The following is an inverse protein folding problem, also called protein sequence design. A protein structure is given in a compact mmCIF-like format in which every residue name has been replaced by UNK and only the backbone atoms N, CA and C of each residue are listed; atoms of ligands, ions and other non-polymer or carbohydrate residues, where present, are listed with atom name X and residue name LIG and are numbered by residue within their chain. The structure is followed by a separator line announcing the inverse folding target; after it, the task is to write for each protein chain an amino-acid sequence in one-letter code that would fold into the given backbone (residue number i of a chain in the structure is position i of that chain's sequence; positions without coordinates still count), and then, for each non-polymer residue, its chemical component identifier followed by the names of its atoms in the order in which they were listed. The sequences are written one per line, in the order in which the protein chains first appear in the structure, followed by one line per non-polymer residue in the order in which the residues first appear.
data_IF_672313450544
#
_entry.id   IF_672313450544
#
_cell.length_a   1.000
_cell.length_b   1.000
_cell.length_c   1.000
_cell.angle_alpha   90.00
_cell.angle_beta   90.00
_cell.angle_gamma   90.00
#
_symmetry.space_group_name_H-M   'P 1'
#
loop_
_entity.id
_entity.type
_entity.pdbx_description
1 polymer ?
#
# COMPACT_ATOMS: atom_id res chain seq x y z
N UNK A 1 26.44 -14.77 -10.68
CA UNK A 1 26.46 -13.43 -10.51
C UNK A 1 25.83 -12.56 -11.68
N UNK A 2 25.67 -12.66 -12.39
CA UNK A 2 25.58 -12.00 -13.75
C UNK A 2 23.67 -11.86 -13.75
N UNK A 3 23.32 -13.43 -12.97
CA UNK A 3 21.33 -13.44 -13.45
C UNK A 3 20.68 -12.31 -12.38
N UNK A 4 21.35 -12.73 -11.12
CA UNK A 4 21.03 -11.69 -10.08
C UNK A 4 20.60 -10.18 -10.17
N UNK A 5 21.75 -9.81 -11.17
CA UNK A 5 21.49 -8.48 -11.41
C UNK A 5 20.51 -8.00 -12.32
N UNK A 6 20.42 -9.05 -13.20
CA UNK A 6 19.14 -8.82 -14.18
C UNK A 6 17.86 -8.82 -13.53
N UNK A 7 17.70 -9.80 -12.52
CA UNK A 7 16.43 -9.87 -11.97
C UNK A 7 16.04 -8.62 -11.28
N UNK A 8 17.33 -8.06 -10.21
CA UNK A 8 17.22 -6.52 -9.74
C UNK A 8 16.87 -5.79 -10.29
N UNK A 9 17.37 -5.60 -11.64
CA UNK A 9 17.07 -4.53 -12.61
C UNK A 9 15.80 -4.96 -13.50
N UNK A 10 15.03 -5.71 -13.64
CA UNK A 10 13.76 -6.11 -14.30
C UNK A 10 13.18 -6.06 -13.44
N UNK A 11 12.95 -6.13 -11.97
CA UNK A 11 12.28 -6.13 -10.95
C UNK A 11 12.04 -4.28 -10.74
N UNK A 12 13.11 -3.63 -10.93
CA UNK A 12 13.17 -1.86 -10.45
C UNK A 12 12.14 -1.69 -11.75
N UNK A 13 12.36 -2.12 -12.74
CA UNK A 13 11.53 -1.48 -13.98
C UNK A 13 10.04 -1.33 -13.91
N UNK A 14 10.20 -2.90 -13.41
CA UNK A 14 8.55 -2.93 -13.60
C UNK A 14 7.82 -2.58 -12.62
N UNK A 15 8.51 -2.26 -10.79
CA UNK A 15 8.12 -1.28 -9.82
C UNK A 15 8.02 -0.17 -10.31
N UNK A 16 8.94 1.08 -10.94
CA UNK A 16 8.81 2.01 -12.12
C UNK A 16 7.67 1.79 -12.57
N UNK A 17 7.58 1.41 -13.30
CA UNK A 17 6.13 0.85 -14.02
C UNK A 17 4.75 0.78 -13.64
N UNK A 18 5.30 -0.10 -12.52
CA UNK A 18 3.50 0.05 -11.62
C UNK A 18 3.20 1.00 -11.23
N UNK A 19 4.20 1.93 -10.18
CA UNK A 19 4.22 3.40 -9.77
C UNK A 19 3.52 4.30 -10.58
N UNK A 20 4.37 4.00 -11.96
CA UNK A 20 3.66 5.20 -13.08
C UNK A 20 2.08 4.93 -13.07
N UNK A 21 1.55 3.42 -13.23
CA UNK A 21 0.41 3.32 -13.88
C UNK A 21 -0.48 3.59 -12.46
N UNK A 22 -0.09 2.94 -11.57
CA UNK A 22 -1.32 3.01 -10.29
C UNK A 22 -1.40 5.02 -9.88
N UNK A 23 -0.14 5.93 -9.73
CA UNK A 23 0.10 6.99 -9.06
C UNK A 23 -0.13 8.15 -10.03
N UNK A 24 0.33 8.22 -11.43
CA UNK A 24 0.62 8.95 -12.16
C UNK A 24 -0.93 9.21 -13.45
N UNK A 25 -0.52 7.81 -14.10
CA UNK A 25 -1.62 7.60 -14.77
C UNK A 25 -3.45 7.99 -14.57
N UNK A 26 -3.76 8.97 -15.49
CA UNK A 26 -5.18 9.66 -15.07
C UNK A 26 -6.24 8.15 -14.44
N UNK A 27 -6.05 7.42 -15.37
CA UNK A 27 -7.36 6.52 -15.52
C UNK A 27 -7.10 5.72 -13.61
N UNK A 28 -6.09 5.28 -13.21
CA UNK A 28 -5.97 4.23 -12.23
C UNK A 28 -5.82 5.41 -10.76
N UNK A 29 -5.21 6.42 -11.08
CA UNK A 29 -4.70 7.07 -10.25
C UNK A 29 -6.02 7.40 -8.73
N UNK A 30 -6.78 7.75 -9.57
CA UNK A 30 -8.08 8.14 -8.66
C UNK A 30 -8.26 6.99 -7.63
N UNK A 31 -8.58 5.89 -9.00
CA UNK A 31 -9.01 4.66 -8.00
C UNK A 31 -8.16 4.22 -6.73
N UNK A 32 -6.88 3.98 -7.02
CA UNK A 32 -5.75 3.51 -5.82
C UNK A 32 -5.87 5.10 -5.07
N UNK A 33 -6.37 5.61 -5.08
CA UNK A 33 -6.52 7.14 -3.76
C UNK A 33 -7.33 6.63 -3.35
N UNK A 34 -8.68 6.60 -3.99
CA UNK A 34 -9.87 6.09 -2.81
C UNK A 34 -9.66 4.87 -2.31
N UNK A 35 -9.10 3.58 -3.20
CA UNK A 35 -9.10 2.54 -2.24
C UNK A 35 -8.17 2.82 -1.21
N UNK A 36 -6.86 3.43 -0.96
CA UNK A 36 -5.91 3.68 -0.02
C UNK A 36 -6.37 4.54 0.67
N UNK A 37 -7.38 5.70 0.90
CA UNK A 37 -7.98 6.41 1.12
C UNK A 37 -8.98 5.80 2.09
N UNK A 38 -9.63 4.93 1.69
CA UNK A 38 -10.63 3.89 2.29
C UNK A 38 -10.05 3.33 3.02
N UNK A 39 -8.90 2.32 2.96
CA UNK A 39 -8.17 1.76 4.00
C UNK A 39 -7.65 2.30 5.36
N UNK A 40 -7.57 3.28 5.13
CA UNK A 40 -7.34 4.27 6.57
C UNK A 40 -7.60 4.90 7.23
N UNK A 41 -8.80 5.61 6.34
CA UNK A 41 -9.90 6.35 6.75
C UNK A 41 -11.26 5.65 6.39
N UNK A 42 -11.71 5.26 6.34
CA UNK A 42 -12.93 4.07 6.06
C UNK A 42 -14.14 4.80 6.55
N UNK A 43 -14.53 5.61 7.32
CA UNK A 43 -15.17 6.45 7.99
C UNK A 43 -15.45 7.93 7.06
N UNK A 44 -14.51 8.73 6.57
CA UNK A 44 -14.72 9.57 5.68
C UNK A 44 -15.64 9.19 4.67
N UNK A 45 -15.33 8.34 3.96
CA UNK A 45 -16.21 7.95 2.61
C UNK A 45 -17.63 7.77 3.15
N UNK A 46 -17.86 7.20 4.19
CA UNK A 46 -19.31 6.81 4.49
C UNK A 46 -20.05 8.39 5.06
N UNK A 47 -19.17 9.19 5.92
CA UNK A 47 -19.89 10.22 6.29
C UNK A 47 -19.75 11.66 5.14
N UNK A 48 -18.43 11.33 4.09
CA UNK A 48 -19.24 11.98 2.77
C UNK A 48 -20.85 11.46 2.11
N UNK A 49 -21.05 9.65 2.01
CA UNK A 49 -22.35 9.42 1.42
C UNK A 49 -23.44 9.71 2.64
N UNK A 50 -22.90 10.20 3.73
CA UNK A 50 -24.49 10.56 4.97
C UNK A 50 -24.51 11.93 4.51
N UNK A 51 -23.76 12.52 4.31
CA UNK A 51 -24.01 14.02 3.16
C UNK A 51 -25.03 13.98 2.51
N UNK A 52 -25.24 13.04 1.34
CA UNK A 52 -26.62 12.58 0.44
C UNK A 52 -27.69 12.20 0.83
N UNK A 53 -27.37 11.07 2.00
CA UNK A 53 -28.56 10.21 2.59
C UNK A 53 -29.40 10.69 4.06
N UNK A 54 -28.58 11.96 4.31
CA UNK A 54 -29.41 12.89 5.66
C UNK A 54 -30.70 13.35 5.00
N UNK A 55 -31.70 13.55 5.88
CA UNK A 55 -32.70 13.89 5.72
C UNK A 55 -32.81 15.48 5.90
N UNK A 56 -33.00 16.03 5.07
CA UNK A 56 -33.22 17.45 5.10
C UNK A 56 -34.45 18.29 6.60
N UNK A 57 -35.23 17.39 6.64
CA UNK A 57 -36.46 18.27 7.47
C UNK A 57 -36.55 17.21 8.63
N UNK A 58 -35.51 16.10 8.48
CA UNK A 58 -35.60 15.56 9.95
C UNK A 58 -33.80 15.35 10.49
N UNK A 59 -33.58 16.46 11.32
CA UNK A 59 -32.02 16.63 11.69
C UNK A 59 -31.56 15.19 12.07
N UNK A 60 -30.12 14.88 12.10
CA UNK A 60 -29.85 13.09 12.58
C UNK A 60 -29.92 12.46 11.89
N UNK A 61 -31.44 12.28 11.24
CA UNK A 61 -31.74 10.54 10.66
C UNK A 61 -31.33 10.81 9.28
N UNK A 62 -31.43 9.66 8.57
CA UNK A 62 -31.49 9.52 6.83
C UNK A 62 -32.79 9.68 6.67
N UNK A 63 -33.01 9.40 4.82
CA UNK A 63 -34.57 9.50 4.30
C UNK A 63 -35.06 8.20 4.75
N UNK A 64 -34.55 7.18 4.93
CA UNK A 64 -35.34 6.34 5.70
C UNK A 64 -35.53 5.70 6.99
N UNK A 65 -35.15 7.08 8.11
CA UNK A 65 -35.47 6.82 9.18
C UNK A 65 -34.17 6.49 10.23
N UNK A 66 -33.03 5.84 9.64
CA UNK A 66 -31.69 5.57 10.62
C UNK A 66 -31.14 7.15 11.17
N UNK A 67 -30.22 5.88 12.46
CA UNK A 67 -29.91 7.05 13.10
C UNK A 67 -28.26 7.42 12.52
N UNK A 68 -27.45 8.49 12.08
CA UNK A 68 -26.17 8.56 11.93
C UNK A 68 -25.19 7.12 11.92
N UNK A 69 -25.40 6.88 13.47
CA UNK A 69 -24.51 5.99 13.79
C UNK A 69 -24.70 4.68 13.14
N UNK A 70 -26.20 4.27 13.09
CA UNK A 70 -26.86 3.18 12.63
C UNK A 70 -26.49 2.83 10.68
N UNK A 71 -26.43 4.08 10.01
CA UNK A 71 -26.17 4.11 8.60
C UNK A 71 -24.62 4.04 8.43
N UNK A 72 -23.84 4.33 9.28
CA UNK A 72 -22.45 4.36 9.76
C UNK A 72 -22.12 3.09 9.36
N UNK A 73 -22.68 2.68 10.58
CA UNK A 73 -22.49 0.98 10.87
C UNK A 73 -22.75 -0.06 9.81
N UNK A 74 -24.08 0.81 8.87
CA UNK A 74 -24.39 -0.74 7.76
C UNK A 74 -23.75 -0.19 6.71
N UNK A 75 -23.25 1.05 6.23
CA UNK A 75 -22.49 1.31 5.27
C UNK A 75 -20.87 0.56 5.30
N UNK A 76 -20.63 0.25 6.70
CA UNK A 76 -19.26 -0.35 7.27
C UNK A 76 -19.35 -2.27 6.85
N UNK A 77 -20.62 -2.25 7.41
CA UNK A 77 -20.88 -4.28 7.18
C UNK A 77 -20.87 -4.42 5.60
N UNK A 78 -21.44 -3.64 4.56
CA UNK A 78 -21.14 -3.62 3.04
C UNK A 78 -20.07 -3.74 2.84
N UNK A 79 -19.24 -2.48 3.13
CA UNK A 79 -17.99 -2.30 2.43
C UNK A 79 -17.14 -2.65 3.21
N UNK A 80 -17.04 -3.02 4.48
CA UNK A 80 -15.34 -3.58 4.85
C UNK A 80 -14.66 -4.94 4.33
N UNK A 81 -15.09 -5.54 3.13
CA UNK A 81 -14.49 -6.23 2.14
C UNK A 81 -13.67 -5.81 1.44
N UNK A 82 -13.82 -4.32 0.83
CA UNK A 82 -13.04 -3.27 0.07
C UNK A 82 -11.77 -2.79 0.62
N UNK A 83 -11.87 -2.55 2.09
CA UNK A 83 -10.41 -2.18 2.63
C UNK A 83 -9.52 -3.16 1.94
N UNK A 84 -9.62 -4.61 1.76
CA UNK A 84 -8.10 -5.34 1.47
C UNK A 84 -7.60 -4.87 -0.27
N UNK A 85 -8.64 -3.98 -0.71
CA UNK A 85 -8.31 -3.51 -2.00
C UNK A 85 -6.86 -1.94 -1.80
N UNK A 86 -7.29 -1.30 -1.04
CA UNK A 86 -6.08 -0.86 -0.38
C UNK A 86 -4.87 -1.27 0.15
N UNK A 87 -5.19 -2.69 1.07
CA UNK A 87 -3.85 -2.79 1.90
C UNK A 87 -3.19 -4.15 0.28
N UNK A 88 -3.59 -4.48 -0.65
CA UNK A 88 -2.82 -4.92 -1.65
C UNK A 88 -2.18 -3.71 -2.19
N UNK A 89 -2.17 -2.87 -2.37
CA UNK A 89 -1.61 -1.40 -3.15
C UNK A 89 -0.34 -1.68 -2.22
N UNK A 90 -0.61 -1.35 -1.09
CA UNK A 90 0.57 -1.29 0.34
C UNK A 90 1.51 -2.62 0.13
N UNK A 91 0.65 -3.31 0.22
CA UNK A 91 1.38 -4.74 -0.03
C UNK A 91 2.21 -5.00 -0.73
N UNK A 92 1.94 -5.28 -2.30
CA UNK A 92 2.71 -4.67 -3.31
C UNK A 92 3.49 -3.79 -3.12
N UNK A 93 3.76 -2.96 -3.16
CA UNK A 93 4.89 -2.10 -2.92
C UNK A 93 5.90 -2.70 -1.82
N UNK A 94 5.55 -2.68 -0.67
CA UNK A 94 6.27 -3.43 0.62
C UNK A 94 7.13 -4.52 0.12
N UNK A 95 6.54 -5.72 -0.37
CA UNK A 95 7.30 -7.10 -1.05
C UNK A 95 8.03 -6.30 -2.06
N UNK A 96 7.92 -5.78 -3.22
CA UNK A 96 8.78 -4.74 -4.48
C UNK A 96 10.28 -4.45 -2.86
N UNK A 97 9.94 -3.44 -2.45
CA UNK A 97 11.16 -3.29 -1.72
C UNK A 97 11.35 -4.72 -0.45
N UNK A 98 11.12 -5.45 -0.31
CA UNK A 98 11.81 -6.48 0.34
C UNK A 98 12.42 -6.90 -0.81
N UNK A 99 11.94 -7.59 -1.28
CA UNK A 99 12.96 -8.07 -3.04
C UNK A 99 14.20 -6.97 -3.19
N UNK A 100 14.08 -6.14 -3.47
CA UNK A 100 15.23 -5.11 -3.72
C UNK A 100 15.95 -4.67 -2.30
N UNK A 101 15.88 -4.98 -1.18
CA UNK A 101 16.62 -4.87 -0.38
C UNK A 101 17.37 -5.50 0.00
N UNK A 102 16.64 -6.57 -0.43
CA UNK A 102 17.67 -8.56 0.27
C UNK A 102 18.93 -8.57 -1.05
N UNK A 103 19.93 -8.57 0.06
CA UNK A 103 21.63 -8.26 -0.40
C UNK A 103 21.54 -9.62 -0.95
N UNK A 104 22.18 -8.81 -1.97
CA UNK A 104 22.25 -10.34 -4.10
C UNK A 104 23.40 -10.60 -3.46
N UNK A 105 24.01 -11.00 -1.97
CA UNK A 105 24.91 -12.12 -1.70
C UNK A 105 25.72 -11.21 0.08
N UNK A 106 26.13 -11.63 0.86
CA UNK A 106 26.83 -11.18 2.38
C UNK A 106 27.78 -10.83 1.89
N UNK A 107 28.03 -9.71 1.12
CA UNK A 107 29.21 -8.93 0.70
C UNK A 107 29.98 -8.11 2.18
N UNK A 108 29.35 -7.90 3.05
CA UNK A 108 29.59 -7.75 4.42
C UNK A 108 29.52 -9.25 5.39
N UNK A 109 30.85 -9.21 5.89
CA UNK A 109 30.48 -9.88 7.29
C UNK A 109 31.33 -9.35 8.51
N UNK A 110 30.63 -8.55 9.21
CA UNK A 110 30.52 -7.93 10.57
C UNK A 110 31.23 -8.94 11.78
N UNK A 111 32.74 -8.62 11.47
CA UNK A 111 33.51 -9.66 13.34
C UNK A 111 32.96 -8.64 14.21
N UNK A 112 32.73 -8.94 15.26
CA UNK A 112 31.94 -8.10 16.41
C UNK A 112 32.99 -8.67 17.17
N UNK A 113 33.58 -9.17 17.14
CA UNK A 113 35.48 -9.29 18.32
C UNK A 113 35.80 -8.72 17.70
N UNK A 114 36.65 -8.13 16.38
CA UNK A 114 37.45 -7.47 16.03
C UNK A 114 37.28 -5.88 15.83
N UNK A 115 35.74 -5.31 15.33
CA UNK A 115 35.24 -4.14 14.95
C UNK A 115 35.83 -4.32 13.19
N UNK A 116 35.88 -5.05 12.44
CA UNK A 116 36.67 -5.22 11.18
C UNK A 116 34.97 -5.82 10.19
N UNK A 117 35.07 -4.57 9.35
CA UNK A 117 34.30 -4.97 8.06
C UNK A 117 34.54 -6.04 6.80
N UNK A 118 34.54 -7.23 7.03
CA UNK A 118 35.27 -7.85 5.89
C UNK A 118 34.23 -7.44 4.37
N UNK A 119 34.68 -6.61 3.44
CA UNK A 119 34.17 -7.07 1.96
C UNK A 119 34.51 -7.67 0.94
N UNK A 120 33.67 -8.46 0.43
CA UNK A 120 34.03 -9.60 -0.80
C UNK A 120 34.24 -9.06 -2.19
N UNK A 121 35.52 -8.54 -2.56
CA UNK A 121 35.88 -7.80 -3.91
C UNK A 121 36.35 -8.99 -4.45
N UNK A 122 36.03 -9.30 -5.71
CA UNK A 122 36.66 -10.47 -6.52
C UNK A 122 36.91 -11.67 -5.86
N UNK A 123 35.42 -12.70 -5.56
CA UNK A 123 36.13 -13.76 -4.78
C UNK A 123 37.15 -13.88 -3.29
N UNK A 124 37.89 -12.33 -3.22
CA UNK A 124 38.84 -12.50 -2.29
C UNK A 124 38.11 -11.99 -1.23
N UNK A 125 38.32 -12.12 0.25
CA UNK A 125 37.97 -11.77 1.43
C UNK A 125 38.89 -10.35 1.66
N UNK A 126 38.30 -9.28 1.63
CA UNK A 126 39.55 -8.00 2.45
C UNK A 126 38.72 -7.24 3.95
#
# INVERSE_FOLDING_TARGET
ERKGIFFKLAFIIITIASLYIDFIEPTYRYRTWENLQFTFQPETRFQRSWLFAKDPYKPGYSRYGETKEQYLAEMWELHKHEVWKGYYYVGKYLLLFFILLRPAKKRVRFDRKRGIVYTYVGKKFY
#
